data_IF_182017450575
#
_entry.id   IF_182017450575
#
_cell.length_a   1.000
_cell.length_b   1.000
_cell.length_c   1.000
_cell.angle_alpha   90.00
_cell.angle_beta   90.00
_cell.angle_gamma   90.00
#
_symmetry.space_group_name_H-M   'P 1'
#
loop_
_entity.id
_entity.type
_entity.pdbx_description
1 polymer ?
#
# COMPACT_ATOMS: atom_id res chain seq x y z
N UNK A 1 19.37 -17.53 -5.02
CA UNK A 1 18.56 -17.77 -3.78
C UNK A 1 17.60 -17.53 -4.07
N UNK A 2 16.43 -17.97 -2.86
CA UNK A 2 15.17 -17.43 -2.91
C UNK A 2 14.89 -15.94 -2.82
N UNK A 3 14.29 -15.14 -2.99
CA UNK A 3 14.52 -14.15 -2.56
C UNK A 3 13.15 -14.28 -1.59
N UNK A 4 13.74 -13.72 -0.38
CA UNK A 4 12.58 -13.59 0.91
C UNK A 4 12.91 -11.81 1.30
N UNK A 5 11.92 -11.30 1.39
CA UNK A 5 11.81 -9.67 2.12
C UNK A 5 12.80 -10.13 3.37
N UNK A 6 13.36 -9.33 3.61
CA UNK A 6 13.92 -9.54 5.01
C UNK A 6 12.86 -8.27 6.50
N UNK A 7 13.12 -8.90 7.19
CA UNK A 7 11.86 -8.26 8.48
C UNK A 7 12.03 -7.07 7.93
N UNK A 8 12.60 -5.81 8.02
CA UNK A 8 12.77 -4.54 8.01
C UNK A 8 12.34 -4.19 6.67
N UNK A 9 12.52 -4.83 5.08
CA UNK A 9 11.87 -4.27 4.59
C UNK A 9 10.20 -4.80 4.41
N UNK A 10 9.63 -5.57 5.24
CA UNK A 10 8.57 -6.30 5.52
C UNK A 10 7.75 -4.65 6.26
N UNK A 11 8.32 -4.49 7.68
CA UNK A 11 7.67 -3.49 7.95
C UNK A 11 7.59 -2.22 7.40
N UNK A 12 8.64 -1.84 6.74
CA UNK A 12 8.74 -0.65 5.32
C UNK A 12 7.77 -0.86 4.54
N UNK A 13 7.52 -1.82 4.07
CA UNK A 13 6.31 -1.85 2.75
C UNK A 13 4.98 -2.01 3.85
N UNK A 14 4.68 -2.62 4.97
CA UNK A 14 3.45 -2.36 5.98
C UNK A 14 3.03 -1.01 5.90
N UNK A 15 4.00 -0.28 6.18
CA UNK A 15 3.90 1.57 6.74
C UNK A 15 3.74 1.85 5.22
N UNK A 16 3.98 1.81 4.41
CA UNK A 16 4.42 1.96 2.95
C UNK A 16 2.57 1.88 2.19
N UNK A 17 2.31 0.56 2.72
CA UNK A 17 0.56 0.03 2.76
C UNK A 17 -0.06 0.89 3.31
N UNK A 18 -0.11 1.25 4.29
CA UNK A 18 -1.56 1.77 5.71
C UNK A 18 -1.08 3.18 5.31
N UNK A 19 -0.10 3.91 4.83
CA UNK A 19 0.33 5.10 4.17
C UNK A 19 -0.69 5.67 3.16
N UNK A 20 -0.73 4.49 2.44
CA UNK A 20 -1.09 4.67 0.83
C UNK A 20 -2.70 5.03 1.03
N UNK A 21 -3.38 4.57 2.22
CA UNK A 21 -4.88 4.39 2.30
C UNK A 21 -5.32 5.80 2.48
N UNK A 22 -4.19 7.27 2.73
CA UNK A 22 -4.64 8.62 2.73
C UNK A 22 -5.09 8.97 1.50
N UNK A 23 -4.71 7.75 0.33
CA UNK A 23 -4.64 8.45 -1.03
C UNK A 23 -5.95 7.32 -1.62
N UNK A 24 -5.64 6.25 -1.64
CA UNK A 24 -6.90 5.01 -1.74
C UNK A 24 -8.23 5.59 -1.80
N UNK A 25 -8.58 5.93 -0.06
CA UNK A 25 -9.92 6.08 0.35
C UNK A 25 -10.47 7.66 -0.42
N UNK A 26 -9.40 8.46 -0.51
CA UNK A 26 -10.62 9.43 -1.56
C UNK A 26 -10.96 9.46 -2.91
N UNK A 27 -9.77 8.43 -3.70
CA UNK A 27 -10.10 7.97 -4.54
C UNK A 27 -11.26 7.15 -5.27
N UNK A 28 -12.08 6.26 -4.46
CA UNK A 28 -12.58 5.57 -4.03
C UNK A 28 -14.32 6.33 -3.96
N UNK A 29 -13.88 7.30 -2.73
CA UNK A 29 -15.29 8.10 -2.71
C UNK A 29 -15.25 9.13 -3.24
N UNK A 30 -14.52 9.88 -4.02
CA UNK A 30 -14.31 10.70 -5.24
C UNK A 30 -15.15 9.88 -6.41
N UNK A 31 -15.05 8.40 -6.92
CA UNK A 31 -15.65 8.14 -7.70
C UNK A 31 -17.47 7.97 -7.61
N UNK A 32 -17.67 7.49 -6.31
CA UNK A 32 -18.68 6.70 -5.92
C UNK A 32 -19.87 7.33 -5.37
N UNK A 33 -19.68 8.86 -4.30
CA UNK A 33 -19.84 9.79 -3.41
C UNK A 33 -20.22 10.66 -4.77
N UNK A 34 -19.30 11.03 -5.73
CA UNK A 34 -19.36 11.82 -6.35
C UNK A 34 -19.28 13.22 -6.12
N UNK A 35 -19.71 14.52 -6.68
CA UNK A 35 -19.87 16.00 -6.08
C UNK A 35 -20.20 16.01 -5.07
N UNK A 36 -20.91 15.34 -3.75
CA UNK A 36 -20.61 15.45 -2.61
C UNK A 36 -19.84 15.62 -1.47
N UNK A 37 -18.75 14.40 -2.09
CA UNK A 37 -17.52 14.19 -1.42
C UNK A 37 -16.70 15.35 -1.37
N UNK A 38 -16.05 15.93 -0.47
CA UNK A 38 -15.16 17.24 -0.86
C UNK A 38 -13.75 16.34 -0.15
N UNK A 39 -12.89 16.32 -0.33
CA UNK A 39 -11.71 16.13 -0.25
C UNK A 39 -10.56 16.89 -0.58
N UNK A 40 -9.86 17.31 0.80
CA UNK A 40 -8.41 18.24 0.20
C UNK A 40 -7.17 17.07 0.73
N UNK A 41 -6.11 17.62 0.52
CA UNK A 41 -4.85 16.92 0.76
C UNK A 41 -3.57 17.81 0.41
N UNK A 42 -2.48 17.03 0.47
CA UNK A 42 -1.08 17.87 -0.20
C UNK A 42 -1.29 19.25 -0.66
N UNK A 43 -0.94 20.50 0.15
CA UNK A 43 -0.51 21.45 0.16
C UNK A 43 -1.09 22.36 -0.72
N UNK A 44 -2.63 22.42 -0.51
CA UNK A 44 -3.93 23.07 -0.87
C UNK A 44 -4.25 22.38 -2.35
N UNK A 45 -3.86 21.10 -2.56
CA UNK A 45 -4.44 20.54 -3.12
C UNK A 45 -6.13 19.58 -2.79
N UNK A 46 -7.09 19.90 -4.05
CA UNK A 46 -8.15 19.64 -3.44
C UNK A 46 -8.99 19.94 -4.46
N UNK A 47 -10.33 19.01 -3.99
CA UNK A 47 -11.48 19.00 -5.38
C UNK A 47 -12.59 18.16 -4.32
N UNK A 48 -13.72 18.14 -5.52
CA UNK A 48 -15.09 17.26 -5.41
C UNK A 48 -15.81 16.61 -6.41
N UNK A 49 -15.62 15.17 -5.43
CA UNK A 49 -15.81 13.74 -6.50
C UNK A 49 -14.61 13.64 -7.34
N UNK A 50 -14.60 13.74 -8.11
CA UNK A 50 -13.72 13.72 -9.91
C UNK A 50 -13.14 14.94 -10.26
N UNK A 51 -13.50 16.51 -9.63
CA UNK A 51 -13.22 17.54 -9.93
C UNK A 51 -12.35 18.04 -9.36
N UNK A 52 -11.62 19.27 -9.99
CA UNK A 52 -10.25 19.95 -9.25
C UNK A 52 -9.20 18.66 -9.60
N UNK A 53 -8.62 18.85 -8.71
CA UNK A 53 -6.93 18.17 -8.50
C UNK A 53 -6.81 16.53 -8.63
N UNK A 54 -8.19 16.20 -8.79
CA UNK A 54 -8.49 14.70 -8.94
C UNK A 54 -7.76 13.31 -9.22
N UNK A 55 -6.69 14.33 -10.40
CA UNK A 55 -5.72 13.77 -11.13
C UNK A 55 -4.00 13.25 -10.61
N UNK A 56 -3.90 14.03 -9.50
CA UNK A 56 -3.06 14.10 -8.91
C UNK A 56 -2.99 12.92 -7.51
N UNK A 57 -4.69 12.82 -7.08
CA UNK A 57 -4.69 11.59 -6.37
C UNK A 57 -4.40 10.56 -7.37
N UNK A 58 -4.81 9.84 -8.42
CA UNK A 58 -4.34 8.99 -9.48
C UNK A 58 -3.25 8.49 -9.32
N UNK A 59 -2.12 9.84 -9.43
CA UNK A 59 -0.60 9.21 -9.46
C UNK A 59 -0.18 9.36 -8.25
N UNK A 60 -0.67 9.82 -7.17
CA UNK A 60 -0.09 9.30 -5.85
C UNK A 60 -0.15 7.91 -5.83
N UNK A 61 -1.42 7.20 -6.27
CA UNK A 61 -1.82 5.68 -6.18
C UNK A 61 -1.05 4.75 -7.38
N UNK A 62 -0.61 5.57 -7.99
CA UNK A 62 -0.15 4.89 -9.11
C UNK A 62 1.87 4.50 -8.60
N UNK A 63 2.32 5.36 -8.24
CA UNK A 63 3.43 5.44 -7.74
C UNK A 63 3.56 4.72 -6.58
N UNK A 64 2.65 4.56 -5.36
CA UNK A 64 2.50 3.93 -4.63
C UNK A 64 2.34 2.46 -4.71
N UNK A 65 1.48 2.46 -5.65
CA UNK A 65 1.20 0.44 -6.48
C UNK A 65 1.95 0.58 -6.93
N UNK A 66 3.49 1.49 -7.64
CA UNK A 66 4.34 0.77 -7.97
C UNK A 66 5.41 0.43 -6.87
N UNK A 67 5.69 0.80 -5.94
CA UNK A 67 6.49 0.86 -5.03
C UNK A 67 5.86 -0.58 -4.39
N UNK A 68 4.75 -0.68 -3.99
CA UNK A 68 4.22 -2.15 -2.90
C UNK A 68 4.99 -3.16 -4.03
N UNK A 69 4.69 -3.05 -4.89
CA UNK A 69 4.70 -3.70 -6.44
C UNK A 69 6.32 -4.21 -6.47
N UNK A 70 6.79 -3.63 -6.60
CA UNK A 70 8.59 -3.98 -7.20
C UNK A 70 8.83 -3.99 -6.01
N UNK A 71 8.61 -3.27 -4.37
CA UNK A 71 9.13 -3.84 -3.17
C UNK A 71 8.57 -5.61 -2.70
N UNK A 72 7.15 -5.71 -3.08
CA UNK A 72 7.13 -7.30 -3.06
C UNK A 72 7.36 -8.42 -3.77
N UNK A 73 8.08 -7.86 -5.32
CA UNK A 73 8.54 -8.70 -6.34
C UNK A 73 9.96 -8.52 -6.80
N UNK A 74 10.78 -8.37 -5.32
CA UNK A 74 12.48 -7.90 -5.69
C UNK A 74 12.91 -6.49 -4.80
N UNK A 75 12.33 -5.70 -5.13
CA UNK A 75 12.80 -4.49 -4.46
C UNK A 75 14.02 -4.30 -5.57
N UNK A 76 13.91 -4.27 -6.81
CA UNK A 76 15.08 -4.22 -7.47
C UNK A 76 15.52 -2.65 -7.40
N UNK A 77 16.53 -2.26 -8.16
CA UNK A 77 17.05 -0.70 -8.07
C UNK A 77 15.97 0.64 -8.35
N UNK A 78 15.23 0.69 -9.49
CA UNK A 78 13.95 1.33 -9.38
C UNK A 78 13.13 1.07 -8.34
N UNK A 79 13.30 0.18 -7.47
CA UNK A 79 12.28 0.69 -6.47
C UNK A 79 12.75 1.57 -5.43
N UNK A 80 14.37 1.29 -4.98
CA UNK A 80 14.78 2.25 -3.87
C UNK A 80 14.65 3.40 -4.36
N UNK A 81 14.79 4.30 -5.71
CA UNK A 81 14.70 5.44 -6.05
C UNK A 81 12.82 5.87 -5.33
N UNK A 82 11.78 4.52 -5.98
CA UNK A 82 10.56 5.39 -5.63
C UNK A 82 10.05 5.20 -4.17
N UNK A 83 10.49 4.22 -3.39
CA UNK A 83 10.56 4.53 -1.97
C UNK A 83 10.68 5.62 -1.45
N UNK A 84 12.13 5.90 -1.82
CA UNK A 84 12.43 7.42 -1.05
C UNK A 84 11.44 8.46 -1.93
N UNK A 85 11.50 8.48 -2.58
CA UNK A 85 10.20 9.64 -3.44
C UNK A 85 9.05 9.69 -2.46
N UNK A 86 8.54 8.56 -2.69
CA UNK A 86 6.90 8.15 -1.54
C UNK A 86 7.24 8.83 0.13
N UNK A 87 8.46 8.44 0.21
CA UNK A 87 8.50 8.32 1.94
C UNK A 87 8.33 10.14 2.26
N UNK A 88 9.64 10.29 1.20
CA UNK A 88 10.06 11.90 0.86
C UNK A 88 8.51 12.63 1.17
N UNK A 89 7.63 12.55 0.46
CA UNK A 89 6.39 13.20 0.07
C UNK A 89 5.66 12.81 0.97
N UNK A 90 5.39 11.92 1.74
CA UNK A 90 4.75 11.87 3.03
C UNK A 90 5.35 12.27 3.94
N UNK A 91 6.73 12.49 4.57
CA UNK A 91 7.84 13.61 5.10
C UNK A 91 7.05 14.75 4.45
N UNK A 92 6.72 15.14 3.69
CA UNK A 92 6.49 16.87 3.30
C UNK A 92 5.31 17.13 3.96
N UNK A 93 4.10 16.35 3.48
CA UNK A 93 2.92 16.46 3.80
C UNK A 93 2.48 16.35 5.21
N UNK A 94 3.26 15.46 6.00
CA UNK A 94 3.17 15.24 7.41
C UNK A 94 3.95 16.10 7.95
N UNK A 95 4.97 16.93 7.63
CA UNK A 95 5.89 18.05 8.08
C UNK A 95 5.11 19.13 7.85
N UNK A 96 4.26 19.48 6.90
CA UNK A 96 3.39 20.74 6.30
C UNK A 96 2.17 20.45 7.58
N UNK A 97 1.57 19.27 7.66
CA UNK A 97 0.36 19.26 8.91
C UNK A 97 1.35 19.46 10.29
N UNK A 98 2.49 19.57 10.70
CA UNK A 98 3.78 19.23 12.07
C UNK A 98 3.46 20.73 11.94
N UNK A 99 3.72 21.99 11.36
CA UNK A 99 4.42 23.16 11.37
C UNK A 99 3.53 23.95 10.85
N UNK A 100 1.73 23.91 10.55
CA UNK A 100 0.27 24.70 10.09
C UNK A 100 -0.22 24.78 11.83
N UNK A 101 -0.11 25.88 11.69
CA UNK A 101 -1.13 26.73 13.02
C UNK A 101 -2.61 25.80 13.12
N UNK A 102 -3.07 25.33 12.08
CA UNK A 102 -4.52 24.35 11.94
C UNK A 102 -4.14 23.31 11.95
N UNK A 103 -3.72 22.46 12.77
CA UNK A 103 -3.63 21.36 12.94
C UNK A 103 -4.78 20.41 13.22
N UNK A 104 -5.04 19.32 12.41
CA UNK A 104 -6.27 18.46 12.37
C UNK A 104 -6.30 17.65 13.71
N UNK A 105 -7.08 17.90 14.39
CA UNK A 105 -7.40 17.03 15.55
C UNK A 105 -8.33 15.87 15.39
N UNK A 106 -7.65 14.81 15.88
CA UNK A 106 -8.52 13.33 15.76
C UNK A 106 -9.21 13.68 17.30
N UNK A 107 -10.72 13.55 16.84
CA UNK A 107 -11.17 14.26 18.25
C UNK A 107 -11.96 12.65 18.72
N UNK A 108 -11.73 12.06 19.32
CA UNK A 108 -12.36 10.25 19.73
C UNK A 108 -13.01 10.41 20.78
N UNK A 109 -14.78 10.91 20.30
CA UNK A 109 -15.68 10.64 21.50
C UNK A 109 -15.57 10.05 22.67
N UNK A 110 -14.86 8.83 22.94
CA UNK A 110 -14.57 7.81 23.98
C UNK A 110 -13.36 7.96 24.49
N UNK A 111 -12.78 8.74 24.17
CA UNK A 111 -11.33 8.71 24.72
C UNK A 111 -10.93 10.19 25.61
N UNK A 112 -11.93 11.48 25.02
CA UNK A 112 -11.74 12.52 25.47
C UNK A 112 -10.28 13.11 24.79
N UNK A 113 -9.48 12.44 23.83
CA UNK A 113 -7.89 13.08 23.56
C UNK A 113 -8.16 13.84 22.65
N UNK A 114 -7.80 14.26 22.05
CA UNK A 114 -7.18 15.38 21.04
C UNK A 114 -5.88 15.29 20.69
N UNK A 115 -5.82 14.56 19.72
CA UNK A 115 -4.27 14.01 19.07
C UNK A 115 -4.15 14.91 17.68
N UNK A 116 -3.40 15.37 17.47
CA UNK A 116 -2.86 16.90 16.46
C UNK A 116 -2.14 15.04 15.30
N UNK A 117 -3.19 14.82 14.57
CA UNK A 117 -2.34 14.04 13.20
C UNK A 117 -1.14 14.65 13.22
N UNK A 118 -0.92 15.30 12.62
CA UNK A 118 0.97 15.77 11.87
C UNK A 118 1.56 15.77 13.09
N UNK A 119 1.82 15.90 14.63
CA UNK A 119 2.50 15.66 15.49
C UNK A 119 2.66 13.93 15.72
N UNK A 120 1.81 13.27 15.47
CA UNK A 120 2.20 11.69 15.09
C UNK A 120 3.06 10.88 13.75
N UNK A 121 2.41 11.37 12.62
CA UNK A 121 2.47 11.39 11.21
C UNK A 121 4.37 11.77 11.00
N UNK A 122 4.24 13.08 11.24
CA UNK A 122 5.56 13.18 10.81
C UNK A 122 7.17 12.66 11.49
N UNK A 123 7.24 12.33 12.87
CA UNK A 123 8.26 11.52 13.07
C UNK A 123 8.09 10.10 12.82
N UNK A 124 6.81 9.79 12.36
CA UNK A 124 6.49 8.36 12.11
C UNK A 124 7.14 8.24 10.71
N UNK A 125 6.86 9.29 9.42
CA UNK A 125 7.26 8.90 8.23
C UNK A 125 9.36 9.41 8.40
N UNK A 126 9.51 10.25 8.81
CA UNK A 126 11.19 11.04 9.61
C UNK A 126 11.94 9.30 9.83
N UNK A 127 10.64 8.41 10.39
CA UNK A 127 11.83 7.23 10.83
C UNK A 127 11.27 6.43 10.07
N UNK A 128 10.79 6.33 8.77
CA UNK A 128 10.40 5.54 7.86
C UNK A 128 11.47 6.01 6.98
N UNK A 129 11.60 6.50 6.83
CA UNK A 129 12.67 7.47 5.55
C UNK A 129 13.73 7.10 5.83
N UNK A 130 14.02 7.42 7.43
CA UNK A 130 15.48 7.03 8.04
C UNK A 130 15.80 5.48 7.84
N UNK A 131 14.93 4.15 8.05
CA UNK A 131 15.01 3.16 8.33
C UNK A 131 15.19 2.99 6.84
N UNK A 132 14.24 3.60 5.92
CA UNK A 132 14.60 3.23 4.35
C UNK A 132 16.13 3.40 3.68
N UNK A 133 16.42 3.80 4.09
CA UNK A 133 17.45 4.88 3.82
C UNK A 133 18.77 3.72 4.21
N UNK A 134 19.11 3.58 5.80
CA UNK A 134 19.35 2.40 6.13
C UNK A 134 19.64 1.45 5.07
N UNK A 135 17.94 0.64 5.48
CA UNK A 135 17.96 -0.33 4.14
C UNK A 135 18.45 -0.79 2.84
N UNK A 136 18.06 0.53 1.96
CA UNK A 136 19.00 0.70 0.64
C UNK A 136 20.22 0.49 0.74
N UNK A 137 21.03 0.88 1.74
CA UNK A 137 22.78 1.11 1.69
C UNK A 137 22.90 -0.38 2.13
N UNK A 138 21.99 -0.86 2.95
CA UNK A 138 22.70 -2.73 3.33
C UNK A 138 22.41 -3.12 2.22
N UNK A 139 20.99 -3.66 1.16
CA UNK A 139 20.57 -3.97 0.08
C UNK A 139 21.52 -3.69 -1.23
N UNK A 140 22.05 -2.03 -1.51
CA UNK A 140 23.01 -1.81 -2.25
C UNK A 140 24.60 -2.57 -2.12
N UNK A 141 24.88 -2.93 -0.95
CA UNK A 141 26.24 -3.24 -0.79
C UNK A 141 26.41 -4.85 -1.07
N UNK A 142 24.80 -5.52 -0.97
CA UNK A 142 24.63 -6.99 -0.83
C UNK A 142 24.88 -7.41 -2.48
N UNK A 143 26.19 -7.68 -2.95
CA UNK A 143 25.97 -8.39 -4.62
C UNK A 143 24.94 -9.34 -4.84
N UNK A 144 23.85 -9.86 -4.48
CA UNK A 144 22.63 -10.82 -4.69
C UNK A 144 22.10 -10.01 -6.10
N UNK A 145 22.16 -11.35 -6.79
CA UNK A 145 21.32 -11.31 -8.18
C UNK A 145 19.70 -11.66 -7.47
N UNK A 146 19.32 -10.34 -7.23
CA UNK A 146 17.85 -10.77 -7.06
C UNK A 146 16.89 -11.56 -8.34
N UNK A 147 15.78 -12.74 -8.11
CA UNK A 147 15.35 -13.50 -9.05
C UNK A 147 13.96 -12.91 -8.82
N UNK A 148 13.50 -12.90 -10.21
CA UNK A 148 12.01 -12.37 -10.66
C UNK A 148 11.17 -13.57 -9.90
N UNK A 149 10.33 -13.13 -8.84
CA UNK A 149 9.31 -13.54 -8.50
C UNK A 149 8.35 -13.93 -9.20
N UNK A 150 7.84 -15.18 -9.60
CA UNK A 150 6.97 -15.80 -10.27
C UNK A 150 5.34 -15.56 -10.22
N UNK A 151 4.54 -15.10 -10.74
CA UNK A 151 2.92 -14.96 -10.38
C UNK A 151 2.43 -16.44 -9.40
N UNK A 152 1.84 -16.93 -8.86
CA UNK A 152 1.34 -18.28 -8.34
C UNK A 152 -0.26 -18.08 -8.64
N UNK A 153 -0.94 -19.08 -8.62
CA UNK A 153 -2.71 -18.91 -8.47
C UNK A 153 -3.02 -18.24 -7.51
N UNK A 154 -2.69 -18.62 -6.43
CA UNK A 154 -3.03 -17.56 -5.02
C UNK A 154 -2.86 -16.06 -5.55
N UNK A 155 -2.01 -15.73 -6.01
CA UNK A 155 -1.75 -14.22 -6.22
C UNK A 155 -2.73 -13.74 -7.12
N UNK A 156 -3.39 -14.48 -8.33
CA UNK A 156 -4.40 -14.08 -9.26
C UNK A 156 -5.50 -14.35 -8.67
N UNK A 157 -5.50 -15.49 -8.24
CA UNK A 157 -7.07 -15.24 -6.79
C UNK A 157 -7.28 -14.06 -6.22
N UNK A 158 -6.38 -13.66 -5.56
CA UNK A 158 -6.39 -12.65 -4.34
C UNK A 158 -6.57 -11.59 -5.63
N UNK A 159 -5.68 -10.84 -6.58
CA UNK A 159 -5.96 -9.60 -7.48
C UNK A 159 -7.25 -10.09 -7.99
N UNK A 160 -7.84 -10.72 -8.48
CA UNK A 160 -9.54 -10.89 -8.97
C UNK A 160 -10.52 -10.75 -7.45
N UNK A 161 -10.30 -11.22 -6.57
CA UNK A 161 -11.20 -10.85 -5.49
C UNK A 161 -11.31 -9.58 -5.33
N UNK A 162 -9.61 -9.16 -5.23
CA UNK A 162 -9.29 -7.40 -5.24
C UNK A 162 -10.63 -6.74 -6.44
N UNK A 163 -10.25 -7.03 -7.55
CA UNK A 163 -11.33 -6.00 -8.81
C UNK A 163 -12.96 -6.09 -8.60
N UNK A 164 -12.85 -7.63 -7.82
CA UNK A 164 -14.57 -7.90 -7.64
C UNK A 164 -14.97 -7.54 -6.71
N UNK A 165 -14.22 -6.45 -5.38
CA UNK A 165 -14.70 -5.65 -4.61
C UNK A 165 -14.89 -4.17 -4.81
N UNK A 166 -14.52 -3.88 -5.92
CA UNK A 166 -14.91 -2.72 -6.79
C UNK A 166 -16.58 -2.72 -7.28
N UNK A 167 -17.19 -3.57 -7.77
CA UNK A 167 -18.56 -3.44 -8.05
C UNK A 167 -19.27 -3.18 -7.01
N UNK A 168 -18.41 -4.26 -6.02
CA UNK A 168 -19.11 -4.24 -4.59
C UNK A 168 -19.25 -2.84 -3.53
N UNK A 169 -18.29 -1.86 -4.04
CA UNK A 169 -18.26 -0.71 -2.96
C UNK A 169 -18.91 -0.38 -3.81
N UNK A 170 -19.31 0.22 -5.62
CA UNK A 170 -20.49 0.78 -6.24
C UNK A 170 -21.95 0.38 -5.54
N UNK A 171 -21.94 -0.81 -5.43
CA UNK A 171 -23.36 -1.22 -4.86
C UNK A 171 -23.58 -0.42 -3.63
N UNK A 172 -22.75 -0.29 -2.53
CA UNK A 172 -22.98 -0.11 -1.40
C UNK A 172 -22.89 1.38 -1.20
N UNK A 173 -21.65 1.95 -1.91
CA UNK A 173 -21.47 3.58 -1.73
C UNK A 173 -22.85 4.37 -2.62
N UNK A 174 -22.83 3.82 -3.50
CA UNK A 174 -23.90 4.76 -4.02
C UNK A 174 -25.68 4.04 -3.95
N UNK A 175 -25.51 3.13 -3.44
CA UNK A 175 -27.16 2.40 -3.79
C UNK A 175 -28.04 2.33 -2.90
N UNK A 176 -27.13 2.13 -1.17
CA UNK A 176 -27.23 1.75 0.12
C UNK A 176 -27.47 2.99 1.35
N UNK A 177 -26.27 3.79 0.86
CA UNK A 177 -25.77 5.27 1.55
C UNK A 177 -25.26 4.63 3.08
N UNK A 178 -24.60 3.25 2.73
CA UNK A 178 -23.83 2.66 3.91
C UNK A 178 -22.75 2.94 3.96
N UNK A 179 -22.09 4.57 3.97
CA UNK A 179 -20.90 4.47 3.84
C UNK A 179 -19.56 4.17 5.16
N UNK A 180 -20.18 3.68 6.22
CA UNK A 180 -19.52 2.81 7.45
C UNK A 180 -19.03 1.26 6.41
N UNK A 181 -19.92 0.71 5.71
CA UNK A 181 -19.68 -0.65 4.99
C UNK A 181 -18.70 0.10 3.79
N UNK A 182 -19.16 0.39 3.22
CA UNK A 182 -18.15 0.99 1.93
C UNK A 182 -16.35 1.78 2.68
N UNK A 183 -16.48 2.05 3.82
CA UNK A 183 -14.87 2.30 3.81
C UNK A 183 -14.38 1.24 4.39
N UNK A 184 -15.32 0.22 5.40
CA UNK A 184 -14.76 -0.94 5.97
C UNK A 184 -14.10 -2.34 4.13
N UNK A 185 -14.91 -2.34 3.43
CA UNK A 185 -14.63 -3.04 2.15
C UNK A 185 -13.35 -1.86 1.83
N UNK A 186 -13.41 -0.93 1.22
CA UNK A 186 -11.93 -0.39 0.77
C UNK A 186 -11.21 -0.92 1.87
N UNK A 187 -11.38 -0.83 3.20
CA UNK A 187 -9.94 -1.11 4.11
C UNK A 187 -9.16 -2.87 3.42
N UNK A 188 -10.80 -3.61 3.44
CA UNK A 188 -10.71 -5.00 3.02
C UNK A 188 -9.78 -5.24 1.63
N UNK A 189 -10.33 -4.30 0.67
CA UNK A 189 -9.86 -4.21 -0.51
C UNK A 189 -8.33 -4.25 -0.85
N UNK A 190 -8.00 -2.83 0.43
CA UNK A 190 -6.58 -2.77 0.13
C UNK A 190 -5.53 -3.89 1.00
N UNK A 191 -6.13 -4.52 1.85
CA UNK A 191 -5.80 -5.85 2.32
C UNK A 191 -4.91 -6.92 1.81
N UNK A 192 -6.08 -7.10 0.54
CA UNK A 192 -6.63 -8.09 -0.44
C UNK A 192 -5.59 -7.63 -1.55
N UNK A 193 -5.29 -6.53 -2.40
CA UNK A 193 -4.18 -5.98 -2.55
C UNK A 193 -2.77 -6.10 -2.23
N UNK A 194 -2.74 -6.37 -1.05
CA UNK A 194 -1.26 -6.09 -0.24
C UNK A 194 -1.14 -7.70 -0.62
N UNK A 195 -2.18 -8.68 0.09
CA UNK A 195 -1.59 -10.17 0.19
C UNK A 195 -1.67 -10.35 -1.34
N UNK A 196 -2.73 -10.09 -2.19
CA UNK A 196 -2.15 -10.16 -3.36
C UNK A 196 -0.73 -10.21 -4.24
N UNK A 197 0.08 -9.36 -3.82
CA UNK A 197 1.58 -8.98 -4.12
C UNK A 197 2.23 -9.74 -3.32
N UNK A 198 1.95 -10.46 -2.06
CA UNK A 198 3.07 -10.96 -1.36
C UNK A 198 3.50 -12.08 -2.21
N UNK A 199 4.74 -12.64 -1.37
CA UNK A 199 5.80 -13.74 -2.35
C UNK A 199 5.15 -15.04 -1.66
N UNK A 200 3.83 -15.47 -2.08
CA UNK A 200 3.58 -16.79 -1.65
C UNK A 200 4.17 -17.89 -2.13
N UNK A 201 4.97 -18.66 -1.54
CA UNK A 201 5.53 -20.05 -1.67
C UNK A 201 4.70 -20.61 -2.35
N UNK A 202 5.20 -21.15 -3.33
CA UNK A 202 4.23 -22.33 -4.12
C UNK A 202 4.65 -23.18 -3.13
N UNK A 203 4.32 -24.05 -1.35
CA UNK A 203 3.91 -25.23 -1.39
C UNK A 203 4.17 -26.42 -2.04
N UNK A 204 3.93 -26.20 -3.63
CA UNK A 204 4.65 -27.75 -4.20
C UNK A 204 6.01 -27.61 -3.99
N UNK A 205 6.57 -28.54 -2.72
CA UNK A 205 7.99 -29.44 -3.39
C UNK A 205 7.32 -30.74 -4.40
N UNK A 206 8.18 -29.95 -5.65
CA UNK A 206 8.25 -31.30 -6.47
C UNK A 206 8.69 -31.95 -5.54
N UNK A 207 8.29 -33.15 -5.45
CA UNK A 207 8.77 -34.42 -4.95
C UNK A 207 9.71 -34.80 -6.03
N UNK A 208 11.41 -34.33 -5.66
CA UNK A 208 12.30 -34.82 -6.53
C UNK A 208 12.31 -36.06 -7.67
N UNK A 209 12.18 -36.07 -8.48
CA UNK A 209 12.27 -37.15 -9.50
C UNK A 209 12.96 -38.28 -8.92
N UNK A 210 13.87 -38.30 -8.02
CA UNK A 210 14.36 -39.49 -7.21
C UNK A 210 13.38 -40.08 -6.40
N UNK A 211 12.16 -39.81 -6.18
CA UNK A 211 11.17 -40.63 -5.15
C UNK A 211 9.84 -41.13 -6.49
N UNK A 212 10.52 -40.95 -7.75
CA UNK A 212 9.54 -42.14 -8.75
C UNK A 212 10.13 -43.65 -8.76
N UNK A 213 9.52 -44.29 -7.43
CA UNK A 213 10.11 -45.82 -7.68
C UNK A 213 10.45 -46.16 -9.18
N UNK A 214 11.43 -46.68 -9.62
CA UNK A 214 11.73 -47.01 -10.59
C UNK A 214 11.07 -48.36 -11.36
N UNK A 215 11.11 -48.43 -12.47
CA UNK A 215 10.50 -49.25 -13.34
C UNK A 215 10.65 -50.78 -12.56
N UNK A 216 9.78 -51.51 -11.89
CA UNK A 216 10.40 -52.74 -11.31
C UNK A 216 10.46 -53.54 -12.30
N UNK A 217 11.50 -53.83 -13.40
CA UNK A 217 12.18 -54.99 -14.25
C UNK A 217 11.66 -56.48 -13.86
N UNK A 218 10.44 -57.30 -14.02
CA UNK A 218 10.62 -58.66 -14.07
C UNK A 218 10.80 -58.92 -15.28
#
# INVERSE_FOLDING_TARGET
>A
MKWKPDFLLHIILLYVVISGFTFWLPIIRGLFDGSSYIWSGWLGIGGKGIYGDYWLLLFFVAVLLSVVYMGWRGAQKPFHWMLLIWLLLLVIESGAMFYSAETIYFKGDTLGTEFAVGKILFPLDLLFLSLSCIWIIRDLKKKSSKKKILWIRTNRTLLTIFFFIFPLQLLTLRLLDYDQFGVMLTLFQWIVFNAALYPWQSFYKRKSPEQRPGPYYF
#
